data_IF_568447640205
#
_entry.id   IF_568447640205
#
_cell.length_a   1.000
_cell.length_b   1.000
_cell.length_c   1.000
_cell.angle_alpha   90.00
_cell.angle_beta   90.00
_cell.angle_gamma   90.00
#
_symmetry.space_group_name_H-M   'P 1'
#
loop_
_entity.id
_entity.type
_entity.pdbx_description
1 polymer ?
#
# COMPACT_ATOMS: atom_id res chain seq x y z
N UNK A 1 -8.54 25.89 -5.82
CA UNK A 1 -7.72 24.64 -5.46
C UNK A 1 -6.85 24.58 -4.52
N UNK A 2 -7.54 23.37 -3.40
CA UNK A 2 -6.04 23.29 -2.56
C UNK A 2 -4.90 22.84 -3.09
N UNK A 3 -4.09 23.78 -2.44
CA UNK A 3 -2.73 22.94 -2.66
C UNK A 3 -2.30 22.61 -1.53
N UNK A 4 -2.02 21.53 -0.94
CA UNK A 4 -1.54 20.71 -0.13
C UNK A 4 -0.23 20.76 -0.27
N UNK A 5 0.53 20.90 -0.73
CA UNK A 5 2.30 21.57 -0.89
C UNK A 5 2.86 19.79 -0.98
N UNK A 6 1.89 18.84 -1.71
CA UNK A 6 2.16 17.37 -1.32
C UNK A 6 2.96 17.06 -3.04
N UNK A 7 3.40 17.75 -4.13
CA UNK A 7 3.94 17.51 -5.16
C UNK A 7 5.14 17.39 -4.51
N UNK A 8 6.06 16.09 -5.06
CA UNK A 8 7.31 15.73 -4.50
C UNK A 8 7.46 15.16 -3.40
N UNK A 9 6.62 15.33 -2.27
CA UNK A 9 6.83 14.36 -1.16
C UNK A 9 6.49 12.90 -1.22
N UNK A 10 7.18 12.37 -0.40
CA UNK A 10 7.31 11.14 -0.31
C UNK A 10 6.51 10.40 1.22
N UNK A 11 5.05 9.76 0.56
CA UNK A 11 4.03 9.20 1.16
C UNK A 11 4.84 7.44 1.03
N UNK A 12 4.81 7.32 2.61
CA UNK A 12 4.56 5.39 2.87
C UNK A 12 3.77 4.99 3.55
N UNK A 13 2.75 3.92 2.93
CA UNK A 13 1.66 3.89 3.02
C UNK A 13 2.08 1.94 3.83
N UNK A 14 1.10 1.81 4.46
CA UNK A 14 1.03 0.19 4.71
C UNK A 14 0.08 -0.58 4.92
N UNK A 15 -0.04 -1.89 3.72
CA UNK A 15 -1.24 -2.01 3.46
C UNK A 15 -2.38 -2.06 2.87
N UNK A 16 -1.21 -1.51 1.86
CA UNK A 16 -2.46 -0.76 0.37
C UNK A 16 -2.20 -1.89 -0.89
N UNK A 17 -1.89 -3.26 -0.64
CA UNK A 17 -2.51 -4.07 -1.57
C UNK A 17 -3.94 -4.69 -2.14
N UNK A 18 -4.67 -4.17 -0.98
CA UNK A 18 -6.19 -4.26 -1.74
C UNK A 18 -6.66 -3.33 -2.34
N UNK A 19 -7.16 -3.62 -3.46
CA UNK A 19 -7.19 -2.26 -4.51
C UNK A 19 -9.18 -1.80 -3.95
N UNK A 20 -9.88 -2.21 -2.72
CA UNK A 20 -10.77 -1.47 -2.35
C UNK A 20 -10.53 -1.55 -0.62
N UNK A 21 -9.32 -1.61 -0.58
CA UNK A 21 -9.04 -0.98 1.00
C UNK A 21 -8.80 0.54 0.47
N UNK A 22 -8.70 0.91 2.07
CA UNK A 22 -8.52 2.64 2.71
C UNK A 22 -7.04 3.09 2.47
N UNK A 23 -5.99 1.79 2.52
CA UNK A 23 -5.01 1.89 2.27
C UNK A 23 -4.91 2.22 0.29
N UNK A 24 -5.09 1.83 -0.73
CA UNK A 24 -5.20 1.75 -2.02
C UNK A 24 -5.79 3.31 -1.93
N UNK A 25 -6.72 3.31 -0.99
CA UNK A 25 -7.55 4.99 -1.81
C UNK A 25 -6.93 6.38 -1.13
N UNK A 26 -6.41 5.37 -0.01
CA UNK A 26 -4.98 6.95 0.22
C UNK A 26 -3.67 7.34 -0.76
N UNK A 27 -3.28 5.90 -0.45
CA UNK A 27 -2.02 6.22 -1.98
C UNK A 27 -2.47 6.64 -3.42
N UNK A 28 -3.90 6.46 -3.97
CA UNK A 28 -4.27 7.36 -4.81
C UNK A 28 -4.63 8.87 -5.24
N UNK A 29 -5.06 8.67 -3.76
CA UNK A 29 -5.46 10.04 -3.33
C UNK A 29 -3.95 11.12 -3.08
N UNK A 30 -2.90 10.67 -2.39
CA UNK A 30 -2.03 11.58 -2.18
C UNK A 30 -1.36 11.56 -3.87
N UNK A 31 -0.91 10.47 -4.55
CA UNK A 31 -1.00 10.20 -5.63
C UNK A 31 -1.25 11.37 -7.38
N UNK A 32 -2.64 12.00 -6.72
CA UNK A 32 -2.94 12.90 -7.83
C UNK A 32 -2.62 14.07 -7.41
N UNK A 33 -2.48 14.31 -6.30
CA UNK A 33 -1.70 15.57 -5.63
C UNK A 33 -0.54 15.36 -6.01
N UNK A 34 0.51 14.24 -6.81
CA UNK A 34 1.42 14.53 -7.23
C UNK A 34 2.84 14.16 -5.97
N UNK A 35 2.55 13.37 -5.27
CA UNK A 35 3.39 12.56 -4.22
C UNK A 35 4.13 12.10 -5.15
N UNK A 36 4.77 11.14 -4.10
CA UNK A 36 5.70 9.87 -4.90
C UNK A 36 5.34 8.90 -3.83
N UNK A 37 4.92 7.61 -4.15
CA UNK A 37 4.16 6.58 -3.08
C UNK A 37 5.06 5.68 -2.94
N UNK A 38 5.38 5.07 -1.60
CA UNK A 38 6.00 3.76 -1.11
C UNK A 38 4.80 3.22 -0.30
N UNK A 39 4.49 1.75 -1.49
CA UNK A 39 3.61 0.75 -0.87
C UNK A 39 3.94 0.26 0.13
N UNK A 40 4.13 -0.30 1.06
CA UNK A 40 4.25 -1.63 1.95
C UNK A 40 3.16 -2.71 2.01
N UNK A 41 3.05 -3.67 1.90
CA UNK A 41 2.14 -4.85 1.62
C UNK A 41 2.72 -6.01 2.62
N UNK A 42 1.71 -7.14 2.97
CA UNK A 42 2.12 -8.41 3.29
C UNK A 42 1.47 -9.14 2.69
N UNK A 43 1.04 -10.37 2.09
CA UNK A 43 0.59 -11.07 1.71
C UNK A 43 -0.04 -11.90 3.26
N UNK A 44 -0.90 -12.34 2.66
CA UNK A 44 -1.99 -12.69 3.95
C UNK A 44 -2.12 -14.25 3.55
N UNK A 45 -1.43 -15.50 3.92
CA UNK A 45 -1.92 -16.24 3.31
C UNK A 45 -2.90 -16.94 4.53
N UNK A 46 -4.24 -16.56 4.76
CA UNK A 46 -5.05 -17.09 5.45
C UNK A 46 -5.98 -17.86 4.56
N UNK A 47 -6.17 -19.66 4.65
CA UNK A 47 -7.41 -20.40 4.36
C UNK A 47 -8.74 -19.50 4.04
N UNK A 48 -9.17 -19.22 3.20
CA UNK A 48 -10.52 -19.13 2.69
C UNK A 48 -11.14 -19.86 1.57
N UNK A 49 -12.23 -20.05 1.77
CA UNK A 49 -13.35 -21.27 0.41
C UNK A 49 -13.58 -19.56 -1.01
N UNK A 50 -13.02 -20.51 -1.39
CA UNK A 50 -13.16 -20.18 -3.04
C UNK A 50 -14.14 -19.86 -3.60
N UNK A 51 -15.28 -20.90 -3.23
CA UNK A 51 -16.93 -20.63 -3.41
C UNK A 51 -17.80 -19.43 -2.66
N UNK A 52 -17.21 -19.08 -1.88
CA UNK A 52 -17.36 -17.75 -1.00
C UNK A 52 -16.78 -16.53 -0.95
N UNK A 53 -15.91 -17.02 -1.83
CA UNK A 53 -14.91 -15.05 -2.19
C UNK A 53 -15.75 -14.75 -2.96
N UNK A 54 -16.75 -14.51 -4.22
CA UNK A 54 -17.86 -13.38 -4.54
C UNK A 54 -18.90 -13.07 -3.74
N UNK A 55 -18.47 -13.58 -2.35
CA UNK A 55 -19.99 -13.12 -1.41
C UNK A 55 -19.47 -11.84 -0.66
N UNK A 56 -20.05 -11.59 -0.22
CA UNK A 56 -19.76 -10.30 0.89
C UNK A 56 -19.29 -10.80 2.39
N UNK A 57 -18.49 -10.93 3.27
CA UNK A 57 -17.65 -11.39 4.07
C UNK A 57 -16.40 -11.79 4.18
N UNK A 58 -15.86 -12.41 5.34
CA UNK A 58 -14.55 -12.93 5.62
C UNK A 58 -13.76 -13.12 4.31
N UNK A 59 -14.42 -14.69 3.60
CA UNK A 59 -13.49 -15.17 2.62
C UNK A 59 -13.49 -13.93 1.10
N UNK A 60 -14.52 -13.28 0.93
CA UNK A 60 -14.26 -12.30 0.49
C UNK A 60 -13.12 -11.07 0.69
N UNK A 61 -12.95 -10.37 1.75
CA UNK A 61 -11.95 -10.02 2.80
C UNK A 61 -10.68 -10.95 2.32
N UNK A 62 -10.65 -12.01 3.06
CA UNK A 62 -9.27 -12.42 2.76
C UNK A 62 -8.86 -13.01 1.15
N UNK A 63 -9.89 -13.14 0.09
CA UNK A 63 -8.88 -13.18 -0.75
C UNK A 63 -8.90 -11.40 -1.68
N UNK A 64 -9.04 -11.12 -1.03
CA UNK A 64 -8.64 -9.67 -1.47
C UNK A 64 -7.17 -9.24 -1.00
N UNK A 65 -7.04 -9.43 0.42
CA UNK A 65 -5.65 -9.02 1.30
C UNK A 65 -4.61 -9.86 0.95
N UNK A 66 -5.14 -11.75 0.08
CA UNK A 66 -3.99 -12.57 -0.52
C UNK A 66 -3.10 -12.31 -1.81
N UNK A 67 -3.58 -10.88 -2.22
CA UNK A 67 -3.60 -10.60 -3.28
C UNK A 67 -1.96 -9.82 -3.14
N UNK A 68 -1.51 -9.27 -4.29
CA UNK A 68 -0.24 -8.71 -4.67
C UNK A 68 -0.72 -7.27 -4.85
N UNK A 69 -0.24 -6.19 -5.13
CA UNK A 69 -0.36 -4.58 -5.43
C UNK A 69 -0.79 -4.42 -6.75
N UNK A 70 -1.10 -5.44 -7.70
CA UNK A 70 -0.96 -4.95 -9.13
C UNK A 70 -1.86 -4.03 -9.57
N UNK A 71 -3.00 -4.20 -8.98
CA UNK A 71 -4.32 -3.35 -9.82
C UNK A 71 -4.10 -2.33 -9.00
N UNK A 72 -3.50 -1.93 -8.31
CA UNK A 72 -2.87 -0.54 -7.06
C UNK A 72 -1.75 0.09 -8.31
N UNK A 73 -1.07 -0.78 -8.36
CA UNK A 73 0.20 -0.24 -8.98
C UNK A 73 -0.52 0.36 -10.41
N UNK A 74 -1.07 -0.36 -10.94
CA UNK A 74 -1.71 -0.14 -12.38
C UNK A 74 -2.61 0.91 -12.12
N UNK A 75 -3.07 1.36 -11.44
CA UNK A 75 -4.03 2.45 -11.17
C UNK A 75 -2.82 3.72 -10.97
N UNK A 76 -1.84 3.45 -9.85
CA UNK A 76 -0.72 4.87 -10.16
C UNK A 76 -0.22 4.74 -11.39
N UNK A 77 0.11 3.89 -12.26
CA UNK A 77 0.81 4.06 -13.40
C UNK A 77 -0.07 5.25 -14.03
N UNK A 78 -1.25 5.10 -14.45
CA UNK A 78 -2.29 5.89 -15.07
C UNK A 78 -2.48 7.06 -14.65
N UNK A 79 -2.22 7.69 -13.07
CA UNK A 79 -1.73 8.77 -12.57
C UNK A 79 -0.69 9.28 -12.98
N UNK A 80 0.69 8.67 -13.81
CA UNK A 80 2.08 8.64 -13.76
C UNK A 80 2.46 8.94 -12.54
N UNK A 81 2.30 8.62 -11.55
CA UNK A 81 2.91 8.78 -9.72
C UNK A 81 4.04 7.52 -10.03
N UNK A 82 5.51 8.47 -9.22
CA UNK A 82 6.42 7.14 -9.16
C UNK A 82 5.79 6.58 -8.04
N UNK A 83 6.26 5.34 -7.74
CA UNK A 83 5.86 4.78 -7.33
C UNK A 83 6.94 3.54 -6.49
N UNK A 84 7.24 2.71 -5.41
CA UNK A 84 8.38 2.00 -4.92
C UNK A 84 7.10 0.98 -4.31
N UNK A 85 7.51 -0.45 -4.66
CA UNK A 85 6.44 -1.89 -4.22
C UNK A 85 7.92 -2.55 -3.42
N UNK A 86 6.89 -2.66 -2.34
CA UNK A 86 7.78 -3.87 -1.20
C UNK A 86 6.61 -4.85 -0.60
N UNK A 87 6.94 -5.59 -0.63
CA UNK A 87 6.54 -7.01 0.14
C UNK A 87 7.21 -7.19 1.52
N UNK A 88 6.62 -6.67 2.56
CA UNK A 88 7.74 -6.76 4.10
C UNK A 88 6.04 -6.99 4.93
N UNK A 89 7.04 -7.43 6.18
CA UNK A 89 6.09 -7.59 7.11
C UNK A 89 6.75 -6.78 8.34
N UNK A 90 5.97 -5.67 8.34
CA UNK A 90 5.83 -4.50 9.20
C UNK A 90 6.50 -5.04 11.20
N UNK A 91 5.59 -6.24 11.37
CA UNK A 91 5.89 -7.11 12.45
C UNK A 91 7.35 -7.14 13.03
N UNK A 92 8.41 -7.25 11.74
CA UNK A 92 9.62 -7.99 12.12
C UNK A 92 10.63 -6.64 12.04
N UNK A 93 11.20 -5.99 12.79
CA UNK A 93 12.22 -4.97 13.21
C UNK A 93 12.81 -4.80 11.82
N UNK A 94 13.49 -5.91 11.76
CA UNK A 94 14.40 -5.82 10.62
C UNK A 94 14.13 -5.66 9.26
N UNK A 95 12.71 -5.57 8.66
CA UNK A 95 11.73 -5.87 7.52
C UNK A 95 11.76 -4.40 7.57
N UNK A 96 11.35 -3.50 8.95
CA UNK A 96 10.94 -2.66 8.91
C UNK A 96 12.31 -1.44 8.50
N UNK A 97 13.31 -1.96 8.93
CA UNK A 97 14.37 -1.35 8.58
C UNK A 97 14.82 -0.99 6.81
N UNK A 98 14.72 -1.99 6.63
CA UNK A 98 14.84 -2.07 5.21
C UNK A 98 13.51 -1.73 4.26
N UNK A 99 13.11 -1.53 5.10
CA UNK A 99 11.57 -0.80 4.15
C UNK A 99 12.19 1.02 4.14
N UNK A 100 12.20 1.32 5.13
CA UNK A 100 12.97 2.61 5.25
C UNK A 100 14.37 3.05 4.42
N UNK A 101 15.09 2.07 4.71
CA UNK A 101 16.55 2.20 3.92
C UNK A 101 16.06 2.25 1.84
N UNK A 102 15.36 1.36 2.01
CA UNK A 102 14.62 1.06 0.09
C UNK A 102 13.79 2.07 -0.12
N UNK A 103 13.18 2.87 0.57
CA UNK A 103 12.32 4.07 0.38
C UNK A 103 13.23 5.67 0.40
N UNK A 104 14.15 5.42 1.07
CA UNK A 104 15.49 6.43 1.22
C UNK A 104 15.91 6.33 0.44
N UNK A 105 16.94 5.14 -0.17
CA UNK A 105 17.43 5.20 -1.21
C UNK A 105 16.69 4.86 -2.85
N UNK A 106 15.37 5.21 -2.99
CA UNK A 106 14.80 5.21 -3.88
C UNK A 106 14.23 6.86 -4.29
N UNK A 107 13.84 7.45 -3.06
CA UNK A 107 13.45 9.16 -2.99
C UNK A 107 14.39 9.89 -2.47
N UNK A 108 15.06 9.34 -1.44
CA UNK A 108 15.77 10.47 -0.54
C UNK A 108 15.29 10.26 0.74
N UNK A 109 14.15 10.56 1.02
CA UNK A 109 13.45 10.73 2.25
C UNK A 109 12.29 10.27 2.14
N UNK A 110 11.43 10.26 3.35
CA UNK A 110 9.78 9.96 3.72
C UNK A 110 9.74 11.35 4.57
N UNK A 111 8.39 11.82 3.88
CA UNK A 111 7.74 12.66 4.92
C UNK A 111 6.37 12.22 5.36
N UNK A 112 5.74 11.37 4.80
CA UNK A 112 4.54 10.83 5.49
C UNK A 112 4.66 9.49 5.42
N UNK A 113 3.89 9.16 6.94
CA UNK A 113 4.04 7.45 7.06
C UNK A 113 1.95 7.54 7.17
N UNK A 114 1.72 6.68 6.54
CA UNK A 114 0.41 6.12 6.67
C UNK A 114 0.04 5.02 7.28
N UNK A 115 0.22 4.47 8.37
CA UNK A 115 -0.10 3.28 8.88
C UNK A 115 -1.23 2.85 9.05
N UNK A 116 -1.72 1.91 7.87
CA UNK A 116 -2.76 1.55 7.62
C UNK A 116 -3.09 -0.09 8.21
N UNK A 117 -2.11 -0.65 7.85
CA UNK A 117 -1.72 -2.03 8.10
C UNK A 117 -2.10 -2.27 9.32
N UNK A 118 -3.65 -3.26 9.94
CA UNK A 118 -3.89 -4.02 11.10
C UNK A 118 -3.60 -5.40 11.53
N UNK A 119 -2.88 -5.28 12.44
CA UNK A 119 -2.55 -6.91 13.43
C UNK A 119 -3.55 -8.24 12.42
N UNK A 120 -2.92 -8.72 12.26
CA UNK A 120 -3.32 -10.31 12.21
C UNK A 120 -3.89 -11.18 13.24
N UNK A 121 -5.66 -10.71 13.83
CA UNK A 121 -5.63 -11.62 14.72
C UNK A 121 -5.97 -13.33 14.33
#
# INVERSE_FOLDING_TARGET
MADYELKGKVVLITGANNPQGIGAATALSFAREGAHIVLVYKIINRRFDESKADRNGADRYYRANAGDSAEVEKELGKLNARFLVLENDISDEKQVKEIFRSAIARFGKVDVLVNNAAPDD
#
